data_IF_214862594904
#
_entry.id   IF_214862594904
#
_cell.length_a   1.000
_cell.length_b   1.000
_cell.length_c   1.000
_cell.angle_alpha   90.00
_cell.angle_beta   90.00
_cell.angle_gamma   90.00
#
_symmetry.space_group_name_H-M   'P 1'
#
loop_
_entity.id
_entity.type
_entity.pdbx_description
1 polymer ?
#
# COMPACT_ATOMS: atom_id res chain seq x y z
N UNK A 1 -22.77 -9.87 -54.06
CA UNK A 1 -23.21 -8.38 -52.74
C UNK A 1 -21.58 -9.10 -51.56
N UNK A 2 -21.05 -7.89 -51.86
CA UNK A 2 -20.06 -8.04 -51.42
C UNK A 2 -20.31 -7.47 -49.35
N UNK A 3 -20.12 -8.81 -48.48
CA UNK A 3 -19.90 -9.17 -46.88
C UNK A 3 -19.40 -7.95 -46.67
N UNK A 4 -19.48 -6.60 -45.98
CA UNK A 4 -18.93 -5.67 -45.02
C UNK A 4 -18.95 -6.36 -43.84
N UNK A 5 -17.53 -6.78 -43.36
CA UNK A 5 -17.25 -7.24 -42.00
C UNK A 5 -17.41 -5.82 -41.25
N UNK A 6 -18.18 -6.15 -40.16
CA UNK A 6 -18.75 -5.00 -39.41
C UNK A 6 -17.57 -5.10 -38.36
N UNK A 7 -16.33 -4.55 -38.40
CA UNK A 7 -15.59 -3.99 -37.25
C UNK A 7 -16.23 -3.88 -35.80
N UNK A 8 -16.42 -4.91 -34.64
CA UNK A 8 -17.16 -4.84 -33.88
C UNK A 8 -16.84 -3.38 -32.89
N UNK A 9 -17.84 -2.37 -32.82
CA UNK A 9 -17.55 -1.22 -32.35
C UNK A 9 -17.32 -1.54 -30.72
N UNK A 10 -16.07 -1.72 -29.82
CA UNK A 10 -16.23 -1.75 -28.35
C UNK A 10 -16.03 -0.52 -28.12
N UNK A 11 -17.07 0.30 -27.09
CA UNK A 11 -17.35 1.66 -26.76
C UNK A 11 -16.05 1.72 -26.09
N UNK A 12 -15.22 3.01 -26.47
CA UNK A 12 -13.98 3.55 -25.71
C UNK A 12 -14.87 3.48 -24.34
N UNK A 13 -14.33 2.85 -23.39
CA UNK A 13 -14.72 3.37 -21.77
C UNK A 13 -13.27 4.28 -21.45
N UNK A 14 -14.01 5.64 -21.06
CA UNK A 14 -12.87 6.80 -20.73
C UNK A 14 -13.06 6.42 -18.91
N UNK A 15 -11.61 6.13 -18.27
CA UNK A 15 -11.88 5.58 -17.08
C UNK A 15 -11.39 7.22 -16.70
N UNK A 16 -11.82 7.25 -15.43
CA UNK A 16 -12.06 8.83 -14.70
C UNK A 16 -10.68 8.36 -14.28
N UNK A 17 -9.78 9.01 -13.94
CA UNK A 17 -8.43 9.03 -12.46
C UNK A 17 -9.16 9.28 -11.42
N UNK A 18 -9.99 9.79 -11.05
CA UNK A 18 -10.56 10.06 -9.94
C UNK A 18 -11.32 8.80 -9.07
N UNK A 19 -11.81 8.04 -9.72
CA UNK A 19 -12.84 6.79 -9.67
C UNK A 19 -11.40 5.86 -9.27
N UNK A 20 -10.48 5.44 -9.27
CA UNK A 20 -9.57 4.47 -9.05
C UNK A 20 -9.53 3.88 -7.85
N UNK A 21 -9.77 2.74 -7.41
CA UNK A 21 -9.14 2.57 -6.33
C UNK A 21 -7.90 2.08 -6.17
N UNK A 22 -7.45 2.69 -5.39
CA UNK A 22 -6.14 2.53 -4.81
C UNK A 22 -5.56 1.90 -3.18
N UNK A 23 -6.83 1.65 -3.31
CA UNK A 23 -6.65 1.14 -1.25
C UNK A 23 -7.81 -0.26 -1.28
N UNK A 24 -7.51 -0.84 -0.13
CA UNK A 24 -8.79 -1.73 0.30
C UNK A 24 -9.91 -1.07 1.31
N UNK A 25 -10.95 -1.32 1.15
CA UNK A 25 -12.58 -0.89 1.45
C UNK A 25 -12.19 -0.01 3.01
N UNK A 26 -11.70 -1.21 3.88
CA UNK A 26 -11.38 -1.22 5.49
C UNK A 26 -11.66 -3.07 6.13
N UNK A 27 -11.35 -2.72 7.44
CA UNK A 27 -11.54 -3.60 7.94
C UNK A 27 -12.87 -4.67 8.07
N UNK A 28 -13.54 -3.54 7.77
CA UNK A 28 -15.68 -4.30 7.96
C UNK A 28 -16.11 -3.60 6.86
N UNK A 29 -17.13 -4.62 6.30
CA UNK A 29 -17.84 -3.85 5.21
C UNK A 29 -19.17 -2.78 5.54
N UNK A 30 -19.37 -2.86 6.74
CA UNK A 30 -20.88 -2.07 7.31
C UNK A 30 -20.24 -0.85 7.93
N UNK A 31 -19.01 -0.42 8.33
CA UNK A 31 -18.70 0.67 9.28
C UNK A 31 -19.01 0.14 10.57
N UNK A 32 -19.30 -1.23 11.27
CA UNK A 32 -20.11 -1.64 12.42
C UNK A 32 -19.03 -1.24 13.54
N UNK A 33 -17.95 -1.31 13.29
CA UNK A 33 -16.85 -0.93 14.35
C UNK A 33 -17.01 0.23 14.86
N UNK A 34 -17.66 1.58 14.58
CA UNK A 34 -18.01 2.64 14.96
C UNK A 34 -19.18 2.39 15.81
N UNK A 35 -20.50 1.79 15.97
CA UNK A 35 -20.81 1.69 16.67
C UNK A 35 -20.88 0.68 17.96
N UNK A 36 -20.00 -0.47 17.46
CA UNK A 36 -19.74 -1.02 18.93
C UNK A 36 -18.74 -0.18 19.69
N UNK A 37 -18.01 0.30 18.89
CA UNK A 37 -17.06 1.18 20.06
C UNK A 37 -17.59 2.36 20.65
N UNK A 38 -18.89 2.86 20.54
CA UNK A 38 -19.68 3.61 20.96
C UNK A 38 -20.51 3.18 22.08
N UNK A 39 -20.77 1.71 21.98
CA UNK A 39 -21.44 1.03 22.94
C UNK A 39 -20.51 0.39 23.81
N UNK A 40 -19.49 0.17 23.56
CA UNK A 40 -17.92 -0.11 24.59
C UNK A 40 -17.75 1.27 25.72
N UNK A 41 -17.85 2.32 24.76
CA UNK A 41 -17.32 3.32 25.21
C UNK A 41 -18.07 4.08 26.72
N UNK A 42 -19.75 3.96 25.92
CA UNK A 42 -20.55 4.01 26.56
C UNK A 42 -20.88 3.53 28.16
N UNK A 43 -20.35 1.61 27.91
CA UNK A 43 -20.25 0.82 29.31
C UNK A 43 -19.54 0.91 30.13
N UNK A 44 -18.40 1.53 29.38
CA UNK A 44 -17.03 1.80 30.34
C UNK A 44 -17.41 3.33 31.38
N UNK A 45 -18.29 3.96 30.95
CA UNK A 45 -18.49 5.06 31.54
C UNK A 45 -19.39 5.06 32.33
N UNK A 46 -20.54 3.79 32.41
CA UNK A 46 -21.38 3.70 32.92
C UNK A 46 -20.89 2.69 34.21
N UNK A 47 -20.18 2.18 33.94
CA UNK A 47 -19.43 0.78 35.24
C UNK A 47 -19.07 1.93 36.51
N UNK A 48 -19.21 2.66 36.66
CA UNK A 48 -18.57 3.50 38.08
C UNK A 48 -17.79 3.45 38.59
N UNK A 49 -16.60 2.54 38.03
CA UNK A 49 -15.23 2.45 38.18
C UNK A 49 -14.74 3.00 37.19
N UNK A 50 -13.23 3.82 38.12
CA UNK A 50 -12.56 4.79 37.28
C UNK A 50 -12.14 3.77 36.23
N UNK A 51 -11.89 3.87 35.14
CA UNK A 51 -11.86 3.04 33.66
C UNK A 51 -10.04 3.05 34.07
N UNK A 52 -9.42 1.38 34.00
CA UNK A 52 -8.19 1.23 33.94
C UNK A 52 -7.77 1.36 32.69
N UNK A 53 -7.39 2.97 32.57
CA UNK A 53 -6.64 3.22 31.15
C UNK A 53 -5.35 2.94 31.31
N UNK A 54 -4.92 2.43 30.13
CA UNK A 54 -3.55 2.14 30.20
C UNK A 54 -2.63 3.11 28.63
N UNK A 55 -1.62 3.40 29.57
CA UNK A 55 -0.96 4.11 28.14
C UNK A 55 -0.02 2.82 27.23
N UNK A 56 -0.32 2.49 26.29
CA UNK A 56 1.01 1.46 25.44
C UNK A 56 1.59 2.37 24.02
N UNK A 57 2.95 1.58 24.10
CA UNK A 57 3.31 2.61 23.06
C UNK A 57 3.59 1.10 22.35
N UNK A 58 3.42 1.49 20.37
CA UNK A 58 2.97 0.58 19.65
C UNK A 58 4.25 1.05 18.74
N UNK A 59 5.15 -0.02 17.67
CA UNK A 59 5.57 -0.32 16.87
C UNK A 59 4.99 -1.17 15.58
N UNK A 60 6.16 -1.45 14.19
CA UNK A 60 5.81 -2.31 13.61
C UNK A 60 7.14 -3.15 13.40
N UNK A 61 7.89 -2.41 14.00
CA UNK A 61 9.71 -3.21 13.81
C UNK A 61 10.67 -2.53 13.11
N UNK A 62 9.90 -1.27 12.26
CA UNK A 62 10.52 -0.13 11.31
C UNK A 62 11.04 0.87 12.57
N UNK A 63 12.06 1.09 12.53
CA UNK A 63 12.17 2.47 13.56
C UNK A 63 12.20 2.15 15.05
N UNK A 64 12.94 1.44 15.35
CA UNK A 64 12.64 1.07 17.12
C UNK A 64 12.92 1.86 17.66
N UNK A 65 13.21 3.30 17.57
CA UNK A 65 13.24 4.33 18.85
C UNK A 65 12.21 4.42 19.63
N UNK A 66 12.03 4.64 20.90
CA UNK A 66 10.77 4.64 22.07
C UNK A 66 10.12 6.13 21.46
N UNK A 67 10.35 7.17 21.37
CA UNK A 67 10.51 8.33 21.00
C UNK A 67 9.49 8.74 19.61
N UNK A 68 9.51 7.43 18.35
CA UNK A 68 8.45 7.20 17.41
C UNK A 68 7.56 6.11 17.69
N UNK A 69 7.32 5.61 18.84
CA UNK A 69 6.71 5.05 18.88
C UNK A 69 4.67 5.37 18.84
N UNK A 70 4.16 5.01 18.71
CA UNK A 70 2.71 5.34 18.05
C UNK A 70 1.84 4.76 19.67
N UNK A 71 1.68 6.21 20.43
CA UNK A 71 1.15 5.81 21.67
C UNK A 71 -0.46 5.77 21.82
N UNK A 72 -0.76 5.11 22.35
CA UNK A 72 -2.54 5.44 22.67
C UNK A 72 -2.78 4.92 23.98
N UNK A 73 -4.43 4.92 24.07
CA UNK A 73 -4.82 4.93 25.45
C UNK A 73 -5.41 3.79 25.19
N UNK A 74 -5.49 2.65 26.08
CA UNK A 74 -6.38 1.43 26.41
C UNK A 74 -7.19 1.16 27.51
N UNK A 75 -8.66 0.51 27.55
CA UNK A 75 -8.88 0.00 28.37
C UNK A 75 -9.57 -1.14 28.11
N UNK A 76 -9.97 -2.14 29.46
CA UNK A 76 -10.50 -3.71 29.11
C UNK A 76 -12.18 -2.94 28.78
N UNK A 77 -12.41 -4.04 27.75
CA UNK A 77 -14.08 -4.10 27.71
C UNK A 77 -14.44 -5.65 28.24
N UNK A 78 -15.59 -5.32 28.60
CA UNK A 78 -17.02 -6.71 28.89
C UNK A 78 -16.95 -7.48 27.92
N UNK A 79 -16.12 -8.87 27.75
CA UNK A 79 -16.30 -9.56 25.91
C UNK A 79 -18.28 -10.17 26.15
N UNK A 80 -18.72 -9.24 25.23
CA UNK A 80 -20.43 -10.23 24.52
C UNK A 80 -19.83 -11.24 23.91
N UNK A 81 -21.44 -12.11 23.27
CA UNK A 81 -20.98 -13.04 22.56
C UNK A 81 -20.69 -12.15 20.87
N UNK A 82 -19.86 -12.21 20.00
CA UNK A 82 -19.73 -11.57 18.70
C UNK A 82 -18.49 -10.87 19.00
N UNK A 83 -18.02 -10.75 19.81
CA UNK A 83 -16.48 -9.83 20.26
C UNK A 83 -15.71 -10.41 19.86
N UNK A 84 -15.04 -10.13 18.97
CA UNK A 84 -13.44 -11.01 18.48
C UNK A 84 -12.56 -10.65 19.52
N UNK A 85 -11.97 -11.80 20.33
CA UNK A 85 -10.47 -11.97 21.31
C UNK A 85 -10.02 -12.70 20.83
N UNK A 86 -9.89 -13.18 19.50
CA UNK A 86 -8.91 -14.35 19.16
C UNK A 86 -8.60 -13.46 17.79
N UNK A 87 -7.19 -13.92 17.43
CA UNK A 87 -6.65 -14.53 16.32
C UNK A 87 -6.58 -15.47 15.66
N UNK A 88 -7.01 -15.74 14.52
CA UNK A 88 -6.60 -17.00 13.74
C UNK A 88 -6.13 -16.86 12.55
N UNK A 89 -5.98 -18.26 12.44
CA UNK A 89 -4.72 -18.22 11.27
C UNK A 89 -4.53 -19.79 10.55
N UNK A 90 -4.17 -20.30 9.80
CA UNK A 90 -3.42 -21.65 9.05
C UNK A 90 -2.16 -22.33 9.12
N UNK A 91 -1.53 -23.22 9.99
CA UNK A 91 -0.24 -23.42 9.91
C UNK A 91 0.21 -24.02 9.07
N UNK A 92 1.84 -24.48 8.92
CA UNK A 92 2.27 -25.13 7.73
C UNK A 92 1.71 -26.10 7.44
N UNK A 93 1.24 -27.23 8.35
CA UNK A 93 0.54 -28.37 8.26
C UNK A 93 -1.23 -28.03 7.48
N UNK A 94 -1.48 -26.83 7.46
CA UNK A 94 -2.91 -26.89 6.93
C UNK A 94 -3.88 -26.84 8.13
N UNK A 95 -3.44 -27.02 9.39
CA UNK A 95 -4.37 -26.88 10.34
C UNK A 95 -4.74 -25.37 10.78
N UNK A 96 -6.03 -25.23 11.14
CA UNK A 96 -6.91 -24.30 11.91
C UNK A 96 -6.01 -23.96 13.37
N UNK A 97 -5.34 -23.20 13.78
CA UNK A 97 -5.04 -22.30 14.60
C UNK A 97 -5.39 -21.05 15.44
N UNK A 98 -5.29 -20.71 16.50
CA UNK A 98 -6.42 -19.43 17.30
C UNK A 98 -5.49 -19.38 18.13
N UNK A 99 -5.35 -17.95 18.87
CA UNK A 99 -4.77 -17.41 19.73
C UNK A 99 -5.84 -16.32 20.55
N UNK A 100 -6.15 -16.53 21.87
CA UNK A 100 -7.10 -15.80 22.51
C UNK A 100 -6.29 -14.98 23.28
N UNK A 101 -6.99 -13.44 23.01
CA UNK A 101 -6.11 -11.74 23.81
C UNK A 101 -7.38 -11.16 24.89
N UNK A 102 -6.52 -10.94 25.93
CA UNK A 102 -7.40 -9.97 26.65
C UNK A 102 -8.04 -8.79 25.63
N UNK A 103 -9.48 -8.30 26.90
CA UNK A 103 -10.46 -8.09 25.40
C UNK A 103 -9.95 -6.54 26.29
N UNK A 104 -8.68 -5.89 25.60
CA UNK A 104 -8.64 -4.84 25.38
C UNK A 104 -8.99 -3.78 24.04
N UNK A 105 -9.20 -2.50 23.98
CA UNK A 105 -9.81 -1.35 22.85
C UNK A 105 -8.70 -0.36 23.12
N UNK A 106 -8.95 0.56 22.11
CA UNK A 106 -8.55 2.12 22.07
C UNK A 106 -9.70 2.77 22.64
N UNK A 107 -9.50 3.34 23.99
CA UNK A 107 -9.88 3.97 24.19
C UNK A 107 -10.45 5.44 24.07
N UNK A 108 -9.24 5.88 23.12
CA UNK A 108 -9.07 7.63 23.08
C UNK A 108 -8.98 7.87 21.65
N UNK A 109 -9.81 7.25 20.65
CA UNK A 109 -9.69 7.27 19.22
C UNK A 109 -9.23 8.76 19.12
N UNK A 110 -9.53 9.96 19.11
CA UNK A 110 -9.11 10.91 19.01
C UNK A 110 -7.69 11.28 19.33
N UNK A 111 -7.32 11.06 20.28
CA UNK A 111 -5.90 11.13 20.52
C UNK A 111 -4.84 10.07 19.56
N UNK A 112 -5.68 8.65 19.60
CA UNK A 112 -4.45 7.89 19.14
C UNK A 112 -4.72 8.63 17.43
N UNK A 113 -5.94 9.10 16.66
CA UNK A 113 -5.88 9.60 15.82
C UNK A 113 -4.88 10.61 15.62
N UNK A 114 -4.55 11.39 16.62
CA UNK A 114 -3.72 12.29 16.02
C UNK A 114 -2.08 12.38 16.34
N UNK A 115 -1.87 11.14 17.46
CA UNK A 115 -0.30 10.41 17.45
C UNK A 115 -0.32 9.43 15.99
N UNK A 116 -1.33 8.79 15.25
CA UNK A 116 -1.30 7.96 14.29
C UNK A 116 -0.68 9.20 13.15
N UNK A 117 -1.17 9.83 13.14
CA UNK A 117 -0.53 11.37 12.20
C UNK A 117 0.90 11.28 12.26
N UNK A 118 1.46 11.68 13.66
CA UNK A 118 2.32 12.28 14.06
C UNK A 118 3.32 10.99 14.20
N UNK A 119 3.34 9.88 14.20
CA UNK A 119 3.79 9.00 13.66
C UNK A 119 4.30 8.31 12.13
N UNK A 120 3.31 8.83 11.61
CA UNK A 120 3.26 8.22 9.82
C UNK A 120 4.38 9.28 9.33
N UNK A 121 4.53 10.89 9.68
CA UNK A 121 4.96 11.45 9.51
C UNK A 121 6.74 11.10 10.33
N UNK A 122 7.17 10.87 10.79
CA UNK A 122 8.11 10.43 11.86
C UNK A 122 8.93 9.08 11.34
N UNK A 123 8.09 8.43 11.28
CA UNK A 123 8.84 7.36 10.72
C UNK A 123 8.72 6.98 9.21
N UNK A 124 8.34 8.19 8.34
CA UNK A 124 8.40 8.16 6.85
C UNK A 124 9.74 7.78 6.36
N UNK A 125 10.68 8.12 6.91
CA UNK A 125 11.64 8.14 5.95
C UNK A 125 12.42 6.56 6.09
N UNK A 126 12.48 6.40 7.59
CA UNK A 126 12.99 4.98 7.84
C UNK A 126 12.36 3.75 7.04
N UNK A 127 11.06 3.56 7.10
CA UNK A 127 10.03 2.88 6.70
C UNK A 127 11.12 2.85 5.25
N UNK A 128 10.42 3.32 4.35
CA UNK A 128 11.26 3.90 2.98
C UNK A 128 12.29 2.91 3.30
N UNK A 129 13.43 3.65 3.92
CA UNK A 129 14.62 3.16 3.86
C UNK A 129 15.07 1.56 4.14
N UNK A 130 14.34 1.24 5.15
CA UNK A 130 14.70 -0.31 5.45
C UNK A 130 13.50 -1.11 4.81
N UNK A 131 12.55 -0.81 4.17
CA UNK A 131 11.85 -1.83 3.46
C UNK A 131 12.50 -1.92 1.96
N UNK A 132 12.95 -1.00 1.41
CA UNK A 132 14.32 -0.63 0.08
C UNK A 132 15.42 -1.32 0.27
N UNK A 133 15.91 -1.30 1.39
CA UNK A 133 17.23 -1.95 1.80
C UNK A 133 18.15 -2.52 0.54
N UNK A 134 16.79 -4.11 0.32
CA UNK A 134 17.26 -4.88 0.01
C UNK A 134 16.32 -5.01 -1.73
N UNK A 135 15.60 -4.36 -1.74
CA UNK A 135 15.06 -4.22 -3.18
C UNK A 135 16.22 -3.63 -4.27
N UNK A 136 15.53 -4.54 -5.74
CA UNK A 136 16.22 -4.03 -6.76
C UNK A 136 16.81 -2.87 -6.84
N UNK A 137 18.03 -2.86 -7.71
CA UNK A 137 18.60 -1.28 -7.44
C UNK A 137 17.71 -0.45 -8.58
N UNK A 138 16.96 -0.82 -9.28
CA UNK A 138 15.97 0.59 -9.87
C UNK A 138 15.10 1.07 -8.54
N UNK A 139 14.48 0.08 -8.04
CA UNK A 139 13.69 0.56 -6.98
C UNK A 139 14.65 1.62 -5.76
N UNK A 140 15.39 1.05 -5.24
CA UNK A 140 15.94 2.16 -4.46
C UNK A 140 16.88 3.55 -5.09
N UNK A 141 17.36 3.27 -6.01
CA UNK A 141 17.73 4.23 -7.10
C UNK A 141 16.31 5.38 -7.04
N UNK A 142 15.17 5.00 -7.30
CA UNK A 142 13.85 5.70 -7.67
C UNK A 142 13.12 5.97 -6.07
N UNK A 143 13.17 5.71 -5.46
CA UNK A 143 12.71 5.41 -3.87
C UNK A 143 13.70 6.53 -3.32
N UNK A 144 15.37 6.67 -3.53
CA UNK A 144 16.37 8.02 -3.45
C UNK A 144 16.02 8.82 -4.21
N UNK A 145 15.79 9.04 -5.40
CA UNK A 145 15.53 10.32 -6.18
C UNK A 145 14.39 10.84 -5.29
N UNK A 146 12.92 10.07 -5.32
CA UNK A 146 12.00 10.53 -4.72
C UNK A 146 11.78 11.58 -3.62
N UNK A 147 12.54 10.98 -2.33
CA UNK A 147 12.81 11.22 -0.91
C UNK A 147 13.75 12.52 -1.14
N UNK A 148 14.62 13.10 -2.15
CA UNK A 148 15.19 13.67 -2.67
C UNK A 148 14.41 14.96 -3.12
N UNK A 149 13.49 14.71 -4.16
CA UNK A 149 12.33 15.71 -4.73
C UNK A 149 11.51 15.90 -3.79
N UNK A 150 11.44 15.10 -2.91
CA UNK A 150 10.12 15.28 -1.68
C UNK A 150 10.82 16.62 -0.89
N UNK A 151 12.11 16.50 -0.46
CA UNK A 151 12.37 17.33 0.71
C UNK A 151 12.38 18.27 0.31
N UNK A 152 12.12 19.28 -0.76
CA UNK A 152 12.16 20.51 -1.07
C UNK A 152 10.67 21.44 -0.90
N UNK A 153 9.69 20.29 -1.15
CA UNK A 153 8.22 20.77 -1.11
C UNK A 153 7.39 19.33 -0.22
N UNK A 154 6.74 19.57 1.15
CA UNK A 154 5.89 18.47 1.54
C UNK A 154 4.48 19.07 0.97
N UNK A 155 4.42 19.30 -0.38
CA UNK A 155 3.14 19.38 -0.53
C UNK A 155 2.70 19.14 -1.98
N UNK A 156 3.71 18.12 -2.78
CA UNK A 156 4.24 18.17 -4.43
C UNK A 156 3.04 16.49 -4.46
N UNK A 157 3.42 16.32 -5.50
CA UNK A 157 2.51 14.85 -5.61
C UNK A 157 3.77 13.60 -5.62
N UNK A 158 4.34 13.57 -5.49
CA UNK A 158 5.62 12.97 -5.22
C UNK A 158 5.50 12.61 -3.47
N UNK A 159 5.59 13.60 -2.91
CA UNK A 159 5.36 13.23 -1.08
C UNK A 159 4.11 12.60 -0.94
N UNK A 160 2.64 13.33 -1.79
CA UNK A 160 1.53 12.02 -1.57
C UNK A 160 1.83 10.91 -1.73
N UNK A 161 2.46 10.21 -2.96
CA UNK A 161 2.51 9.02 -3.07
C UNK A 161 3.68 8.77 -2.25
N UNK A 162 5.03 9.07 -1.44
CA UNK A 162 5.57 8.58 -0.72
C UNK A 162 4.72 8.43 1.09
N UNK A 163 3.55 9.12 1.43
CA UNK A 163 2.87 9.21 2.63
C UNK A 163 1.39 8.44 1.88
N UNK A 164 1.19 7.90 0.72
CA UNK A 164 0.32 6.81 0.83
C UNK A 164 0.79 5.16 0.59
N UNK A 165 2.24 4.89 0.02
CA UNK A 165 3.23 4.23 0.33
C UNK A 165 3.00 3.35 1.50
N UNK A 166 4.04 4.56 2.58
CA UNK A 166 4.13 4.36 3.88
C UNK A 166 2.67 3.76 5.06
N UNK A 167 2.04 4.74 4.37
CA UNK A 167 0.15 4.72 5.21
C UNK A 167 -0.40 2.78 4.81
N UNK A 168 -0.49 2.54 3.42
CA UNK A 168 -0.34 0.87 3.09
C UNK A 168 0.53 0.08 4.27
N UNK A 169 1.53 0.31 4.21
CA UNK A 169 2.65 -0.74 5.13
C UNK A 169 1.66 -0.78 6.38
N UNK A 170 1.12 0.40 6.73
CA UNK A 170 0.67 0.41 8.18
C UNK A 170 -0.62 -0.28 8.48
N UNK A 171 -0.95 -0.96 7.61
CA UNK A 171 -2.58 -1.77 7.65
C UNK A 171 -1.85 -3.69 7.11
N UNK A 172 -0.98 -3.33 6.49
CA UNK A 172 -0.32 -4.80 5.71
C UNK A 172 0.71 -5.52 6.84
N UNK A 173 1.56 -4.81 7.85
CA UNK A 173 2.14 -4.86 8.92
C UNK A 173 1.31 -4.89 10.04
N UNK A 174 1.90 -5.98 11.16
CA UNK A 174 1.13 -6.45 12.21
C UNK A 174 1.77 -5.09 13.43
N UNK A 175 0.77 -4.05 14.12
CA UNK A 175 1.40 -3.57 15.61
C UNK A 175 1.81 -4.22 16.44
N UNK A 176 2.80 -3.72 16.79
CA UNK A 176 3.12 -4.67 18.12
C UNK A 176 3.42 -3.89 19.32
N UNK A 177 3.25 -4.06 20.50
CA UNK A 177 3.56 -3.34 21.69
C UNK A 177 5.16 -3.26 21.89
N UNK A 178 5.86 -2.04 22.09
CA UNK A 178 7.13 -1.79 21.89
C UNK A 178 7.73 -2.42 22.73
N UNK A 179 9.29 -2.95 22.44
CA UNK A 179 9.96 -3.76 23.58
C UNK A 179 9.71 -3.23 24.46
N UNK A 180 9.88 -3.87 26.07
CA UNK A 180 10.24 -3.82 27.10
C UNK A 180 8.66 -3.26 27.77
N UNK A 181 7.48 -3.17 26.77
CA UNK A 181 6.30 -2.67 27.13
C UNK A 181 5.79 -3.89 27.69
N UNK A 182 4.47 -3.95 28.84
CA UNK A 182 3.70 -4.78 29.43
C UNK A 182 2.15 -4.44 28.91
N UNK A 183 1.62 -5.39 28.44
CA UNK A 183 0.19 -5.67 28.17
C UNK A 183 -0.32 -6.40 29.21
N UNK A 184 -1.01 -6.16 30.04
CA UNK A 184 -1.41 -7.28 31.27
C UNK A 184 -2.41 -8.48 30.52
N UNK A 185 -1.86 -9.51 30.74
CA UNK A 185 -2.26 -11.19 30.36
C UNK A 185 -2.07 -11.29 29.12
N UNK A 186 -0.56 -10.31 29.05
CA UNK A 186 0.25 -11.09 27.35
C UNK A 186 1.51 -11.23 28.16
N UNK A 187 1.99 -12.08 27.35
CA UNK A 187 3.54 -12.40 27.63
C UNK A 187 3.62 -12.48 25.91
N UNK A 188 5.28 -12.42 25.96
CA UNK A 188 5.89 -12.89 24.69
C UNK A 188 6.06 -13.92 24.03
N UNK A 189 5.64 -14.28 23.02
CA UNK A 189 5.25 -16.05 22.61
C UNK A 189 6.56 -16.16 21.23
N UNK A 190 6.93 -17.20 22.47
CA UNK A 190 8.87 -17.29 21.34
C UNK A 190 8.27 -19.09 21.40
N UNK A 191 7.74 -19.50 20.11
CA UNK A 191 7.27 -20.65 19.24
C UNK A 191 7.86 -20.28 17.77
N UNK A 192 8.95 -20.80 17.56
CA UNK A 192 9.38 -20.60 15.43
C UNK A 192 7.86 -21.17 15.17
N UNK A 193 7.58 -20.45 13.84
CA UNK A 193 6.66 -20.45 13.31
C UNK A 193 5.09 -20.14 13.66
N UNK A 194 5.61 -19.57 14.77
CA UNK A 194 3.89 -18.76 15.23
C UNK A 194 3.73 -17.51 14.57
N UNK A 195 2.65 -17.06 13.97
CA UNK A 195 2.19 -15.77 13.65
C UNK A 195 3.10 -14.56 14.50
N UNK A 196 3.12 -14.46 15.56
CA UNK A 196 3.70 -13.48 16.64
C UNK A 196 4.78 -13.64 17.07
N UNK A 197 5.99 -14.42 16.54
CA UNK A 197 6.97 -15.41 17.34
C UNK A 197 7.67 -13.94 17.52
N UNK A 198 8.58 -13.94 19.19
CA UNK A 198 9.25 -12.95 19.65
C UNK A 198 8.57 -11.72 20.30
N UNK A 199 7.43 -11.59 19.82
CA UNK A 199 6.47 -10.30 20.80
C UNK A 199 5.01 -10.08 21.24
N UNK A 200 4.79 -8.92 21.81
CA UNK A 200 3.76 -9.19 21.85
C UNK A 200 2.49 -8.74 20.71
N UNK A 201 1.27 -9.12 20.33
CA UNK A 201 0.81 -8.10 19.26
C UNK A 201 0.06 -7.55 19.76
N UNK A 202 -0.52 -6.03 19.01
CA UNK A 202 -1.73 -5.42 19.39
C UNK A 202 -3.29 -6.70 19.63
N UNK A 203 -4.57 -6.19 19.99
CA UNK A 203 -5.88 -6.94 20.27
C UNK A 203 -6.46 -7.15 18.78
N UNK A 204 -7.03 -8.13 18.98
CA UNK A 204 -7.53 -8.10 17.29
C UNK A 204 -8.76 -6.68 16.90
N UNK A 205 -9.15 -6.48 18.74
CA UNK A 205 -10.19 -5.25 18.19
C UNK A 205 -9.00 -3.93 18.35
N UNK A 206 -7.78 -3.88 18.82
CA UNK A 206 -7.27 -2.66 18.77
C UNK A 206 -6.65 -2.56 16.94
N UNK A 207 -6.55 -4.11 16.26
CA UNK A 207 -5.73 -4.21 15.21
C UNK A 207 -7.10 -3.54 13.99
N UNK A 208 -8.22 -4.18 14.16
CA UNK A 208 -9.46 -3.02 13.71
C UNK A 208 -9.31 -1.94 13.77
N UNK A 209 -9.28 -1.13 14.86
CA UNK A 209 -9.04 0.64 15.01
C UNK A 209 -8.41 1.19 14.40
N UNK A 210 -6.94 0.58 14.95
CA UNK A 210 -5.60 1.00 13.87
C UNK A 210 -6.01 1.01 12.61
N UNK A 211 -6.69 -0.28 11.86
CA UNK A 211 -6.88 -0.19 10.09
C UNK A 211 -7.91 0.78 9.95
N UNK A 212 -8.70 0.79 10.65
CA UNK A 212 -10.12 1.97 10.53
C UNK A 212 -9.48 3.46 10.28
N UNK A 213 -8.25 3.87 11.49
CA UNK A 213 -7.91 5.07 11.65
C UNK A 213 -7.38 5.53 10.50
N UNK A 214 -6.37 4.03 10.34
CA UNK A 214 -5.41 4.54 9.13
C UNK A 214 -6.01 4.70 7.55
N UNK A 215 -7.14 3.64 7.14
CA UNK A 215 -7.94 3.81 5.85
C UNK A 215 -8.86 4.87 6.30
N UNK A 216 -9.52 5.16 6.81
CA UNK A 216 -10.46 6.53 6.76
C UNK A 216 -9.64 7.75 6.86
N UNK A 217 -8.53 7.85 7.40
CA UNK A 217 -8.40 9.20 7.77
C UNK A 217 -6.97 9.51 7.36
N UNK A 218 -6.28 8.51 7.10
CA UNK A 218 -4.71 8.74 6.39
C UNK A 218 -5.15 8.26 4.99
N UNK A 219 -5.55 6.99 4.35
CA UNK A 219 -5.15 6.22 3.23
C UNK A 219 -6.24 6.94 1.86
N UNK A 220 -7.74 7.02 2.27
CA UNK A 220 -8.78 7.86 1.95
C UNK A 220 -8.62 9.42 1.07
N UNK A 221 -8.22 9.77 2.53
CA UNK A 221 -7.83 11.67 1.82
C UNK A 221 -6.85 11.42 1.20
N UNK A 222 -5.52 10.60 1.27
CA UNK A 222 -4.14 10.85 0.57
C UNK A 222 -4.67 10.51 -0.67
N UNK A 223 -5.09 9.20 -1.03
CA UNK A 223 -5.17 8.72 -2.25
C UNK A 223 -6.61 10.01 -3.43
N UNK A 224 -7.47 10.04 -2.47
CA UNK A 224 -8.13 11.43 -3.48
C UNK A 224 -7.68 12.40 -3.71
N UNK A 225 -6.93 13.12 -2.90
CA UNK A 225 -5.72 13.78 -2.66
C UNK A 225 -4.75 13.76 -3.75
N UNK A 226 -4.10 12.78 -4.02
CA UNK A 226 -3.01 12.14 -5.35
C UNK A 226 -3.92 12.19 -6.61
N UNK A 227 -4.82 11.49 -6.89
CA UNK A 227 -5.06 11.84 -7.79
C UNK A 227 -6.07 12.62 -8.47
N UNK A 228 -6.04 13.63 -7.73
CA UNK A 228 -6.55 15.00 -7.98
C UNK A 228 -5.37 15.86 -8.53
N UNK A 229 -4.50 15.95 -7.87
CA UNK A 229 -2.99 16.36 -8.06
C UNK A 229 -2.24 16.08 -9.67
N UNK A 230 -2.51 14.74 -9.17
CA UNK A 230 -1.79 13.66 -10.62
C UNK A 230 -3.10 14.23 -11.92
N UNK A 231 -4.08 14.08 -11.23
CA UNK A 231 -4.85 14.79 -12.89
C UNK A 231 -4.93 16.33 -13.69
N UNK A 232 -4.48 16.92 -12.64
CA UNK A 232 -4.04 17.75 -12.47
C UNK A 232 -2.72 18.42 -13.35
N UNK A 233 -1.79 17.85 -12.94
CA UNK A 233 -0.22 18.30 -13.33
C UNK A 233 -0.28 17.47 -15.12
N UNK A 234 -1.20 16.86 -15.17
CA UNK A 234 -1.67 15.96 -16.61
C UNK A 234 -1.82 16.96 -17.75
N UNK A 235 -3.12 17.43 -17.14
CA UNK A 235 -3.96 17.92 -17.91
C UNK A 235 -3.23 19.62 -17.85
N UNK A 236 -1.88 20.32 -17.31
CA UNK A 236 -1.44 21.15 -17.87
C UNK A 236 -0.67 21.30 -19.10
N UNK A 237 -0.05 19.84 -19.25
CA UNK A 237 0.59 19.32 -20.45
C UNK A 237 2.43 19.90 -20.55
N UNK A 238 2.43 20.57 -18.71
CA UNK A 238 3.59 20.80 -19.02
C UNK A 238 5.29 19.69 -18.74
N UNK A 239 5.92 20.19 -19.28
CA UNK A 239 7.42 19.02 -19.33
C UNK A 239 7.84 19.25 -18.09
N UNK A 240 8.06 20.36 -17.72
CA UNK A 240 8.65 20.66 -16.27
C UNK A 240 8.11 19.23 -15.16
N UNK A 241 6.55 18.77 -15.05
CA UNK A 241 6.05 18.65 -14.36
C UNK A 241 6.05 16.32 -14.59
N UNK A 242 7.08 16.58 -15.69
CA UNK A 242 7.37 14.92 -16.39
C UNK A 242 8.26 14.09 -14.78
N UNK A 243 8.88 14.78 -14.02
CA UNK A 243 9.95 13.98 -13.42
C UNK A 243 8.64 13.74 -12.26
N UNK A 244 8.36 14.54 -12.13
CA UNK A 244 7.42 14.47 -10.58
C UNK A 244 6.41 13.49 -10.78
N UNK A 245 5.96 13.31 -12.00
CA UNK A 245 4.57 12.65 -12.26
C UNK A 245 5.39 10.94 -12.23
N UNK A 246 6.61 11.12 -13.09
CA UNK A 246 7.25 9.75 -13.10
C UNK A 246 7.69 9.17 -11.68
N UNK A 247 8.29 10.06 -10.82
CA UNK A 247 8.61 9.26 -9.75
C UNK A 247 7.56 9.19 -8.88
N UNK A 248 6.00 9.87 -8.84
CA UNK A 248 5.00 9.87 -8.27
C UNK A 248 4.09 8.37 -8.53
N UNK A 249 4.33 8.24 -10.18
CA UNK A 249 3.50 6.96 -10.99
C UNK A 249 4.68 5.95 -10.20
N UNK A 250 5.88 5.82 -10.22
CA UNK A 250 6.60 4.96 -9.81
C UNK A 250 6.29 4.45 -8.84
N UNK A 251 6.34 5.05 -7.28
CA UNK A 251 6.19 4.84 -6.42
C UNK A 251 4.94 4.01 -6.37
N UNK A 252 4.08 4.29 -6.61
CA UNK A 252 2.69 4.11 -6.89
C UNK A 252 2.58 2.67 -7.40
N UNK A 253 3.25 1.96 -9.00
CA UNK A 253 3.34 0.74 -8.81
C UNK A 253 3.89 -0.23 -8.26
N UNK A 254 4.97 0.43 -7.42
CA UNK A 254 5.99 -0.44 -6.21
C UNK A 254 4.93 -0.73 -4.91
N UNK A 255 4.20 0.92 -5.05
CA UNK A 255 2.59 -0.07 -3.73
C UNK A 255 1.79 -0.93 -4.22
N UNK A 256 1.28 -0.58 -5.31
CA UNK A 256 0.64 -1.76 -5.89
C UNK A 256 1.31 -3.83 -6.00
N UNK A 257 2.18 -3.59 -6.04
CA UNK A 257 3.05 -4.75 -5.90
C UNK A 257 3.65 -5.69 -4.63
N UNK A 258 3.37 -4.38 -4.02
CA UNK A 258 3.47 -4.79 -2.61
C UNK A 258 2.40 -4.99 -1.89
N UNK A 259 0.97 -3.98 -2.23
CA UNK A 259 -0.36 -4.49 -1.73
C UNK A 259 -0.57 -6.21 -2.39
N UNK A 260 -0.46 -6.56 -3.82
CA UNK A 260 -0.73 -7.92 -4.14
C UNK A 260 -0.20 -8.80 -3.39
N UNK A 261 0.98 -8.67 -2.93
CA UNK A 261 2.21 -9.56 -2.87
C UNK A 261 1.94 -9.82 -1.15
N UNK A 262 1.28 -8.64 -0.15
CA UNK A 262 0.41 -8.93 0.96
C UNK A 262 -0.55 -9.51 0.75
N UNK A 263 -1.43 -9.31 -0.08
CA UNK A 263 -2.77 -10.10 0.11
C UNK A 263 -2.73 -11.51 -0.10
N UNK A 264 -2.12 -11.58 -1.32
CA UNK A 264 -1.19 -13.45 -1.65
C UNK A 264 -0.78 -13.50 0.12
N UNK A 265 0.15 -13.50 0.85
CA UNK A 265 0.74 -13.63 1.94
C UNK A 265 -0.15 -14.05 2.93
N UNK A 266 -1.39 -12.80 3.13
CA UNK A 266 -2.76 -13.03 3.73
C UNK A 266 -3.33 -14.19 3.30
N UNK A 267 -4.02 -14.14 1.71
CA UNK A 267 -4.73 -15.54 1.60
C UNK A 267 -4.11 -16.66 2.03
N UNK A 268 -2.43 -17.03 1.75
CA UNK A 268 -2.04 -18.05 2.42
C UNK A 268 -2.41 -18.39 3.86
N UNK A 269 -2.10 -17.38 4.43
CA UNK A 269 -2.34 -17.26 6.33
C UNK A 269 -3.20 -17.81 6.72
N UNK A 270 -4.13 -16.91 6.17
CA UNK A 270 -5.69 -17.68 6.15
C UNK A 270 -6.31 -18.67 5.40
N UNK A 271 -5.56 -19.38 4.80
CA UNK A 271 -5.81 -21.07 4.05
C UNK A 271 -6.61 -20.89 2.83
N UNK A 272 -7.24 -19.26 2.38
CA UNK A 272 -7.71 -19.29 0.98
C UNK A 272 -6.80 -20.07 -0.01
N UNK A 273 -8.43 -20.53 -1.25
CA UNK A 273 -7.43 -20.92 -2.06
C UNK A 273 -8.07 -20.19 -3.27
N UNK A 274 -7.43 -19.51 -5.00
CA UNK A 274 -8.31 -19.39 -5.79
C UNK A 274 -9.46 -20.79 -6.36
N UNK A 275 -10.51 -20.66 -6.57
CA UNK A 275 -11.94 -21.21 -6.76
C UNK A 275 -12.88 -20.81 -7.39
N UNK A 276 -12.64 -20.30 -8.79
CA UNK A 276 -13.54 -19.39 -9.50
C UNK A 276 -14.44 -18.80 -8.88
N UNK A 277 -14.95 -17.75 -7.69
CA UNK A 277 -15.60 -17.89 -7.12
C UNK A 277 -16.07 -15.81 -7.57
N UNK A 278 -15.38 -15.33 -8.49
CA UNK A 278 -15.71 -14.21 -9.22
C UNK A 278 -15.73 -12.94 -8.68
N UNK A 279 -14.56 -13.23 -7.73
CA UNK A 279 -14.02 -11.73 -7.22
C UNK A 279 -13.35 -11.19 -7.84
N UNK A 280 -13.47 -10.17 -7.76
CA UNK A 280 -13.38 -8.27 -8.40
C UNK A 280 -11.94 -7.65 -7.55
N UNK A 281 -11.58 -7.79 -6.31
CA UNK A 281 -10.48 -7.48 -6.20
C UNK A 281 -9.39 -7.14 -6.26
N UNK A 282 -7.99 -7.92 -7.03
CA UNK A 282 -7.03 -7.72 -7.72
C UNK A 282 -7.56 -7.38 -9.17
N UNK A 283 -8.39 -7.57 -9.58
CA UNK A 283 -9.15 -7.11 -11.06
C UNK A 283 -9.33 -5.57 -10.96
N UNK A 284 -9.90 -5.13 -9.70
CA UNK A 284 -9.86 -3.82 -9.26
C UNK A 284 -8.40 -3.29 -9.27
N UNK A 285 -7.52 -3.78 -8.79
CA UNK A 285 -5.84 -3.25 -8.63
C UNK A 285 -5.63 -3.45 -9.75
N UNK A 286 -5.73 -3.77 -10.47
CA UNK A 286 -4.80 -4.04 -11.77
C UNK A 286 -5.44 -3.75 -13.36
N UNK A 287 -6.95 -2.87 -13.01
CA UNK A 287 -7.71 -1.58 -13.52
C UNK A 287 -6.92 -0.31 -13.30
N UNK A 288 -6.68 -0.32 -11.79
CA UNK A 288 -6.02 1.26 -11.33
C UNK A 288 -4.78 1.13 -11.75
N UNK A 289 -3.65 0.22 -11.86
CA UNK A 289 -2.30 -0.09 -12.40
C UNK A 289 -2.99 0.30 -14.11
N UNK A 290 -3.45 -0.71 -14.67
CA UNK A 290 -3.23 -0.25 -16.32
C UNK A 290 -4.05 1.22 -16.83
N UNK A 291 -5.01 1.65 -15.60
CA UNK A 291 -5.36 3.28 -16.25
C UNK A 291 -4.42 3.87 -15.50
N UNK A 292 -3.36 3.99 -14.53
CA UNK A 292 -2.61 4.77 -14.18
C UNK A 292 -1.59 4.76 -15.28
N UNK A 293 -1.22 3.92 -15.41
CA UNK A 293 -0.14 3.52 -17.25
C UNK A 293 -0.35 3.82 -18.30
N UNK A 294 -1.70 3.88 -18.65
CA UNK A 294 -2.39 4.57 -19.72
C UNK A 294 -2.18 5.75 -20.41
N UNK A 295 -2.28 6.40 -18.44
CA UNK A 295 -2.72 8.17 -19.11
C UNK A 295 -1.14 8.36 -18.59
N UNK A 296 -0.03 7.75 -17.95
CA UNK A 296 1.54 7.89 -18.08
C UNK A 296 2.19 7.57 -19.79
N UNK A 297 1.66 6.95 -20.32
CA UNK A 297 2.48 6.67 -21.68
C UNK A 297 1.51 7.28 -22.94
N UNK A 298 0.20 7.62 -22.47
CA UNK A 298 -0.47 8.63 -23.99
C UNK A 298 -0.99 9.70 -23.33
N UNK A 299 -0.61 10.23 -22.23
CA UNK A 299 -1.20 11.61 -22.15
C UNK A 299 -0.06 12.13 -21.42
N UNK A 300 0.93 11.57 -20.96
CA UNK A 300 2.19 12.34 -20.59
C UNK A 300 3.51 12.14 -21.25
N UNK A 301 2.99 11.15 -22.69
CA UNK A 301 4.37 10.62 -23.11
C UNK A 301 5.77 10.28 -22.44
N UNK A 302 5.09 9.41 -21.01
CA UNK A 302 5.61 9.01 -20.43
C UNK A 302 6.47 8.13 -20.36
N UNK A 303 6.61 7.65 -20.88
CA UNK A 303 8.25 6.20 -21.68
C UNK A 303 9.12 7.45 -22.17
N UNK A 304 8.96 8.56 -23.13
CA UNK A 304 9.95 8.84 -23.96
C UNK A 304 11.26 9.43 -23.63
N UNK A 305 11.26 10.20 -22.33
CA UNK A 305 12.90 11.27 -22.04
C UNK A 305 13.29 9.34 -21.45
N UNK A 306 12.62 8.99 -21.19
CA UNK A 306 13.50 7.38 -20.33
C UNK A 306 13.79 6.99 -21.73
N UNK A 307 13.51 6.28 -22.54
CA UNK A 307 13.44 5.57 -24.24
C UNK A 307 14.30 6.51 -25.24
N UNK A 308 14.48 7.94 -25.22
CA UNK A 308 14.92 8.71 -26.31
C UNK A 308 16.21 8.68 -25.17
N UNK A 309 16.92 8.73 -24.39
CA UNK A 309 18.37 8.72 -23.97
C UNK A 309 18.94 7.65 -24.13
N UNK A 310 18.06 6.33 -25.00
CA UNK A 310 18.28 5.09 -25.46
C UNK A 310 19.08 5.23 -27.16
N UNK A 311 18.61 6.55 -27.99
CA UNK A 311 18.51 6.48 -28.75
C UNK A 311 19.24 7.92 -29.80
N UNK A 312 19.99 8.88 -28.86
CA UNK A 312 20.61 9.78 -29.24
C UNK A 312 22.02 10.09 -28.69
N UNK A 313 22.67 9.79 -30.05
CA UNK A 313 24.45 10.94 -29.26
C UNK A 313 24.09 12.34 -29.77
N UNK A 314 24.43 13.33 -29.24
CA UNK A 314 24.30 14.69 -29.32
C UNK A 314 23.29 15.34 -30.08
N UNK A 315 22.84 15.88 -29.51
CA UNK A 315 22.06 17.31 -29.20
C UNK A 315 21.55 18.09 -27.98
N UNK A 316 22.46 18.82 -27.06
CA UNK A 316 21.96 19.32 -25.91
C UNK A 316 20.64 20.48 -25.90
N UNK A 317 20.69 20.97 -27.30
CA UNK A 317 19.57 21.83 -27.44
C UNK A 317 17.86 21.54 -27.33
N UNK A 318 17.87 19.75 -28.31
CA UNK A 318 16.46 19.36 -28.53
C UNK A 318 16.22 18.37 -28.12
N UNK A 319 17.18 18.09 -27.03
CA UNK A 319 17.06 16.70 -26.03
C UNK A 319 16.12 16.92 -25.16
N UNK A 320 15.51 15.98 -25.01
CA UNK A 320 13.84 15.82 -24.02
C UNK A 320 14.35 16.00 -22.77
N UNK A 321 15.69 16.60 -22.07
CA UNK A 321 15.69 16.77 -20.87
C UNK A 321 15.32 18.24 -20.51
N UNK A 322 14.77 19.47 -21.67
CA UNK A 322 14.53 20.42 -21.59
C UNK A 322 13.55 20.96 -20.63
N UNK A 323 13.70 21.79 -19.39
CA UNK A 323 12.82 21.71 -18.33
C UNK A 323 13.60 20.64 -16.72
N UNK A 324 14.83 20.00 -17.11
CA UNK A 324 15.15 18.77 -16.03
C UNK A 324 16.44 19.92 -15.97
N UNK A 325 16.52 19.21 -14.31
CA UNK A 325 17.70 19.65 -13.31
C UNK A 325 18.68 18.88 -13.75
N UNK A 326 20.51 18.98 -13.64
CA UNK A 326 21.43 18.33 -13.81
C UNK A 326 21.39 16.93 -12.82
N UNK A 327 20.86 17.50 -11.78
CA UNK A 327 20.58 15.89 -10.76
C UNK A 327 19.38 15.06 -11.17
N UNK A 328 18.86 15.66 -11.90
CA UNK A 328 17.18 14.63 -12.56
C UNK A 328 17.61 13.87 -13.57
N UNK A 329 18.47 14.39 -14.29
CA UNK A 329 19.46 14.08 -15.63
C UNK A 329 20.30 12.75 -15.26
N UNK A 330 21.56 13.14 -14.49
CA UNK A 330 22.26 12.14 -13.94
C UNK A 330 21.16 10.69 -13.11
N UNK A 331 20.12 11.41 -12.31
CA UNK A 331 19.55 10.16 -11.48
C UNK A 331 18.59 9.08 -13.21
N UNK A 332 18.35 9.81 -14.25
CA UNK A 332 17.48 8.97 -15.47
C UNK A 332 19.07 8.21 -15.71
N UNK A 333 20.23 8.92 -16.27
CA UNK A 333 21.35 8.28 -16.63
C UNK A 333 21.73 7.21 -16.06
N UNK A 334 21.47 7.31 -14.90
CA UNK A 334 21.78 5.97 -13.75
C UNK A 334 20.49 4.68 -13.56
N UNK A 335 19.60 4.92 -13.75
CA UNK A 335 18.90 4.34 -14.03
C UNK A 335 18.96 3.72 -15.30
N UNK A 336 19.15 4.12 -16.58
CA UNK A 336 19.44 3.67 -18.07
C UNK A 336 20.15 2.49 -18.11
N UNK A 337 21.29 2.98 -16.69
CA UNK A 337 22.50 1.52 -16.63
C UNK A 337 22.01 0.53 -16.13
N UNK A 338 20.72 0.52 -15.18
CA UNK A 338 20.22 -0.55 -14.63
C UNK A 338 19.22 -1.09 -15.46
N UNK A 339 18.53 -0.32 -15.85
CA UNK A 339 17.88 -1.03 -17.08
C UNK A 339 18.58 -2.03 -18.20
N UNK A 340 19.26 -1.40 -19.04
CA UNK A 340 19.99 -2.14 -19.70
C UNK A 340 21.19 -3.21 -18.83
N UNK A 341 21.06 -3.36 -17.44
CA UNK A 341 21.36 -4.61 -17.22
C UNK A 341 20.65 -5.73 -16.97
N UNK A 342 19.42 -5.32 -16.78
CA UNK A 342 18.67 -6.03 -16.55
C UNK A 342 17.09 -6.51 -17.80
N UNK A 343 17.60 -6.08 -18.82
CA UNK A 343 16.92 -6.19 -20.05
C UNK A 343 16.10 -7.12 -20.14
N UNK A 344 17.25 -8.23 -19.91
CA UNK A 344 16.25 -9.86 -20.41
C UNK A 344 14.78 -9.51 -19.58
N UNK A 345 14.88 -9.24 -17.97
CA UNK A 345 13.97 -9.33 -17.21
C UNK A 345 12.75 -8.40 -17.77
N UNK A 346 13.29 -7.49 -18.30
CA UNK A 346 12.40 -5.96 -18.58
C UNK A 346 11.68 -6.43 -20.05
N UNK A 347 12.52 -7.57 -20.54
CA UNK A 347 12.46 -7.78 -22.10
C UNK A 347 10.67 -8.91 -21.85
N UNK A 348 11.08 -10.00 -20.31
CA UNK A 348 9.93 -10.84 -20.41
C UNK A 348 9.31 -10.27 -19.18
N UNK A 349 8.89 -9.44 -19.11
CA UNK A 349 8.10 -8.71 -17.95
C UNK A 349 6.44 -9.22 -17.43
N UNK A 350 5.93 -9.63 -18.62
CA UNK A 350 4.62 -9.79 -18.68
C UNK A 350 4.63 -11.62 -18.30
N UNK A 351 5.70 -12.19 -18.32
CA UNK A 351 6.02 -13.53 -17.67
C UNK A 351 6.33 -13.48 -16.18
N UNK A 352 6.57 -12.35 -15.50
CA UNK A 352 7.00 -12.29 -14.32
C UNK A 352 5.69 -12.50 -13.64
N UNK A 353 5.29 -12.83 -11.87
CA UNK A 353 4.03 -12.76 -11.28
C UNK A 353 3.98 -11.49 -10.57
N UNK A 354 3.11 -11.07 -10.81
CA UNK A 354 2.19 -9.72 -10.21
C UNK A 354 2.42 -9.63 -8.52
N UNK A 355 2.41 -10.73 -8.36
CA UNK A 355 2.33 -10.97 -6.80
C UNK A 355 3.83 -11.20 -5.82
N UNK A 356 4.82 -11.63 -6.63
CA UNK A 356 5.95 -11.95 -6.07
C UNK A 356 6.93 -11.11 -6.61
N UNK A 357 7.08 -10.57 -8.06
CA UNK A 357 8.05 -9.93 -8.42
C UNK A 357 7.85 -8.76 -8.07
N UNK A 358 8.58 -7.59 -7.47
CA UNK A 358 8.41 -6.13 -6.94
C UNK A 358 8.34 -5.11 -8.37
N UNK A 359 9.00 -5.49 -9.46
CA UNK A 359 9.22 -4.69 -10.36
C UNK A 359 8.11 -5.26 -11.46
N UNK A 360 7.34 -5.99 -10.89
CA UNK A 360 5.96 -6.09 -12.66
C UNK A 360 5.72 -4.77 -12.36
N UNK A 361 5.09 -4.56 -12.17
CA UNK A 361 4.22 -3.28 -12.28
C UNK A 361 4.76 -2.05 -12.57
N UNK A 362 6.43 -1.80 -12.05
CA UNK A 362 7.27 -0.84 -12.64
C UNK A 362 7.64 -0.71 -13.78
N UNK A 363 8.11 -2.36 -14.05
CA UNK A 363 8.82 -1.99 -15.61
C UNK A 363 7.91 -1.68 -16.55
N UNK A 364 6.70 -1.65 -16.35
CA UNK A 364 5.56 -1.13 -17.41
C UNK A 364 5.43 -0.41 -18.02
N UNK A 365 6.18 1.10 -16.56
CA UNK A 365 6.56 2.33 -17.05
C UNK A 365 7.52 2.45 -18.19
N UNK A 366 8.73 1.29 -17.85
CA UNK A 366 9.86 1.63 -18.58
C UNK A 366 9.92 0.97 -20.18
N UNK A 367 8.93 1.01 -20.74
CA UNK A 367 8.29 -0.31 -21.68
C UNK A 367 8.02 1.17 -22.85
N UNK A 368 8.59 1.22 -23.85
CA UNK A 368 8.40 2.47 -25.16
C UNK A 368 7.00 2.03 -25.42
N UNK A 369 7.07 1.06 -25.98
CA UNK A 369 5.66 0.37 -27.03
C UNK A 369 4.83 -0.34 -25.96
N UNK A 370 4.17 0.18 -24.58
CA UNK A 370 3.25 0.37 -23.92
C UNK A 370 2.47 -0.53 -24.31
N UNK A 371 1.28 -1.17 -23.99
CA UNK A 371 0.04 -1.49 -24.13
C UNK A 371 -1.48 -1.96 -23.29
N UNK A 372 -2.31 -1.83 -22.91
CA UNK A 372 -3.36 -1.90 -21.95
C UNK A 372 -3.93 -3.35 -22.28
N UNK A 373 -3.91 -3.94 -22.86
CA UNK A 373 -4.36 -4.90 -23.65
C UNK A 373 -3.53 -6.63 -23.50
N UNK A 374 -2.18 -6.07 -22.98
CA UNK A 374 -0.71 -6.83 -22.60
C UNK A 374 -1.38 -8.27 -21.57
N UNK A 375 -1.21 -9.06 -22.17
CA UNK A 375 -2.05 -10.34 -21.13
C UNK A 375 -1.18 -10.54 -20.10
N UNK A 376 -1.53 -11.08 -18.66
CA UNK A 376 -0.76 -11.34 -17.94
C UNK A 376 -0.51 -13.02 -18.07
N UNK A 377 1.26 -13.23 -18.15
CA UNK A 377 1.55 -15.08 -18.44
C UNK A 377 1.96 -15.64 -17.61
N UNK A 378 2.12 -15.29 -16.50
CA UNK A 378 2.48 -15.81 -15.67
C UNK A 378 2.21 -16.82 -14.06
N UNK A 379 0.66 -17.00 -14.78
CA UNK A 379 -0.25 -17.61 -14.04
C UNK A 379 -1.87 -17.02 -13.70
N UNK A 380 -2.53 -17.94 -13.10
CA UNK A 380 -3.99 -17.49 -13.18
C UNK A 380 -3.92 -16.33 -12.27
N UNK A 381 -5.15 -15.18 -12.42
CA UNK A 381 -5.07 -14.37 -11.56
C UNK A 381 -6.51 -15.08 -10.17
N UNK A 382 -6.13 -14.44 -9.09
CA UNK A 382 -7.22 -15.14 -7.88
C UNK A 382 -8.30 -14.24 -8.16
N UNK A 383 -9.69 -14.99 -7.51
CA UNK A 383 -10.43 -14.27 -7.44
C UNK A 383 -11.01 -14.13 -5.88
N UNK A 384 -10.30 -13.55 -5.15
CA UNK A 384 -10.46 -12.86 -3.92
C UNK A 384 -11.83 -11.83 -3.98
N UNK A 385 -12.32 -11.28 -2.80
CA UNK A 385 -13.23 -10.75 -2.54
C UNK A 385 -12.37 -10.00 -1.35
N UNK A 386 -13.18 -8.43 -1.08
CA UNK A 386 -12.98 -7.83 0.10
C UNK A 386 -13.41 -8.49 1.53
N UNK A 387 -14.24 -8.99 1.02
CA UNK A 387 -14.76 -9.98 2.20
C UNK A 387 -13.51 -11.16 2.85
N UNK A 388 -12.72 -11.36 1.84
CA UNK A 388 -11.77 -12.42 2.31
C UNK A 388 -10.99 -12.02 3.25
N UNK A 389 -10.15 -10.19 3.26
CA UNK A 389 -9.61 -10.01 3.77
C UNK A 389 -9.86 -9.41 4.86
N UNK A 390 -11.30 -8.63 5.41
CA UNK A 390 -11.76 -8.64 5.97
C UNK A 390 -11.02 -9.26 7.91
N UNK A 391 -11.36 -7.98 8.85
CA UNK A 391 -11.01 -8.65 10.07
C UNK A 391 -12.56 -9.08 10.68
N UNK A 392 -13.60 -9.23 9.73
CA UNK A 392 -14.99 -9.29 10.02
C UNK A 392 -15.75 -9.28 11.69
N UNK A 393 -15.27 -8.36 12.48
CA UNK A 393 -16.34 -8.03 13.59
C UNK A 393 -18.24 -8.91 13.17
N UNK A 394 -18.85 -9.08 13.90
CA UNK A 394 -20.76 -9.56 14.01
C UNK A 394 -21.05 -10.25 12.77
N UNK A 395 -20.95 -11.91 13.29
CA UNK A 395 -22.55 -12.33 13.25
C UNK A 395 -23.16 -12.35 14.79
#
# INVERSE_FOLDING_TARGET
MRHVNSIPYHPCIRADLLDLRLHRQGPTIRNDLQPWFQEKQRLLLEANEKPSTHLLFLTQGFGEAFEDALSVHVSRFQKKPGDRTAYYWTDWSGRPRSMEMPPYFISDLEEARKNLFDFTRNVRSVYIETITADSNSIIRKTFQAALHFGAYSNANLVSDALDIWVAARLIETQFRVFNGGFMAGMKNIDEAGHPFDGFIPVTPMMDSQLDDLVIRDLIRPLCARFLARLKGKIEERKRENWMEIYLAMFIMMSNMSLILKDMAGQAKWKGLKPGNRGGTLTQGFMHACKTLLAYFHHACAGAVPITSIFTESQNAANAPYYGMEPDQIEYLCNIRQEIFRQGEKLANWNSMSMYDDELYWCYQLLVKDWRGDIPYLAGEIDDFREEDFLSSSTT
#
